data_IF_635720483604
#
_entry.id   IF_635720483604
#
_cell.length_a   1.000
_cell.length_b   1.000
_cell.length_c   1.000
_cell.angle_alpha   90.00
_cell.angle_beta   90.00
_cell.angle_gamma   90.00
#
_symmetry.space_group_name_H-M   'P 1'
#
loop_
_entity.id
_entity.type
_entity.pdbx_description
1 polymer ?
#
# COMPACT_ATOMS: atom_id res chain seq x y z
N UNK A 1 -3.00 16.57 -26.47
CA UNK A 1 -2.84 15.92 -25.45
C UNK A 1 -3.95 15.17 -25.03
N UNK A 2 -3.84 14.11 -25.12
CA UNK A 2 -5.28 13.28 -24.78
C UNK A 2 -5.08 12.98 -23.25
N UNK A 3 -5.70 13.80 -22.16
CA UNK A 3 -5.28 13.73 -20.51
C UNK A 3 -6.16 12.44 -19.83
N UNK A 4 -6.07 11.75 -19.38
CA UNK A 4 -6.95 10.32 -18.42
C UNK A 4 -8.63 11.17 -18.64
N UNK A 5 -9.27 10.24 -19.16
CA UNK A 5 -11.03 10.58 -18.75
C UNK A 5 -11.18 10.82 -17.07
N UNK A 6 -11.84 11.79 -16.77
CA UNK A 6 -12.21 11.82 -15.27
C UNK A 6 -12.88 10.81 -14.99
N UNK A 7 -13.33 10.79 -13.58
CA UNK A 7 -14.54 10.05 -13.08
C UNK A 7 -15.80 10.60 -12.60
N UNK A 8 -16.28 10.24 -13.16
CA UNK A 8 -18.39 11.01 -13.54
C UNK A 8 -18.98 9.78 -12.16
N UNK A 9 -19.50 9.72 -11.17
CA UNK A 9 -20.85 9.43 -10.58
C UNK A 9 -22.22 10.30 -11.63
N UNK A 10 -22.56 9.11 -12.32
CA UNK A 10 -24.11 8.82 -13.06
C UNK A 10 -25.53 8.52 -12.17
N UNK A 11 -25.79 9.46 -10.98
CA UNK A 11 -27.00 9.29 -10.74
C UNK A 11 -28.28 8.56 -11.68
N UNK A 12 -28.69 7.31 -11.69
CA UNK A 12 -29.83 6.74 -12.50
C UNK A 12 -31.41 7.14 -11.72
N UNK A 13 -31.55 7.53 -10.98
CA UNK A 13 -32.62 7.56 -9.90
C UNK A 13 -32.85 9.21 -10.01
N UNK A 14 -32.06 10.62 -10.35
CA UNK A 14 -32.03 11.92 -10.18
C UNK A 14 -31.89 12.26 -12.09
N UNK A 15 -32.41 11.39 -12.78
CA UNK A 15 -32.39 12.09 -13.99
C UNK A 15 -31.16 11.86 -14.95
N UNK A 16 -30.09 10.96 -14.16
CA UNK A 16 -29.07 10.81 -14.95
C UNK A 16 -28.35 12.52 -15.01
N UNK A 17 -28.10 12.59 -13.62
CA UNK A 17 -27.18 13.76 -13.50
C UNK A 17 -25.79 13.58 -12.82
N UNK A 18 -25.11 13.85 -13.39
CA UNK A 18 -23.53 13.48 -13.66
C UNK A 18 -22.98 14.64 -12.63
N UNK A 19 -22.31 13.82 -11.86
CA UNK A 19 -21.26 14.48 -10.51
C UNK A 19 -19.86 14.03 -10.91
N UNK A 20 -19.20 15.24 -10.92
CA UNK A 20 -17.34 14.97 -11.37
C UNK A 20 -17.19 14.32 -9.75
N UNK A 21 -16.07 13.68 -10.13
CA UNK A 21 -15.64 12.69 -8.88
C UNK A 21 -14.18 13.23 -8.88
N UNK A 22 -13.32 13.26 -10.49
CA UNK A 22 -12.01 13.52 -10.19
C UNK A 22 -11.35 13.91 -11.64
N UNK A 23 -10.35 14.17 -11.36
CA UNK A 23 -10.23 14.55 -13.13
C UNK A 23 -9.49 13.36 -13.51
N UNK A 24 -8.79 12.52 -12.65
CA UNK A 24 -8.03 11.19 -13.19
C UNK A 24 -8.75 10.09 -12.26
N UNK A 25 -8.61 8.76 -12.72
CA UNK A 25 -8.81 7.53 -12.12
C UNK A 25 -7.88 7.66 -10.61
N UNK A 26 -6.44 8.20 -10.72
CA UNK A 26 -5.72 8.36 -9.54
C UNK A 26 -5.84 8.94 -8.84
N UNK A 27 -6.41 10.20 -9.38
CA UNK A 27 -6.98 10.93 -8.21
C UNK A 27 -8.37 10.89 -7.08
N UNK A 28 -8.88 10.19 -8.09
CA UNK A 28 -10.21 9.44 -7.75
C UNK A 28 -9.93 8.20 -6.08
N UNK A 29 -8.73 7.32 -6.57
CA UNK A 29 -8.82 6.34 -5.65
C UNK A 29 -7.67 7.16 -4.43
N UNK A 30 -7.29 7.96 -5.10
CA UNK A 30 -6.08 8.85 -3.95
C UNK A 30 -7.10 9.98 -2.59
N UNK A 31 -8.66 9.76 -3.17
CA UNK A 31 -9.09 11.10 -2.83
C UNK A 31 -10.40 9.96 -2.18
N UNK A 32 -10.39 8.24 -2.10
CA UNK A 32 -11.27 7.79 -1.48
C UNK A 32 -10.90 7.69 0.15
N UNK A 33 -12.12 8.22 0.80
CA UNK A 33 -11.75 8.80 2.14
C UNK A 33 -13.10 7.44 2.79
N UNK A 34 -12.89 6.84 4.08
CA UNK A 34 -13.43 5.87 4.88
C UNK A 34 -15.02 6.30 5.23
N UNK A 35 -16.09 5.82 4.73
CA UNK A 35 -17.47 5.74 5.04
C UNK A 35 -18.14 6.47 6.35
N UNK A 36 -17.01 5.71 7.40
CA UNK A 36 -17.39 6.55 8.60
C UNK A 36 -17.42 7.98 8.84
N UNK A 37 -16.41 8.73 7.79
CA UNK A 37 -16.31 10.01 8.39
C UNK A 37 -18.16 10.72 7.32
N UNK A 38 -19.05 9.90 6.90
CA UNK A 38 -19.75 10.11 6.29
C UNK A 38 -20.98 9.92 7.26
N UNK A 39 -21.58 9.99 8.31
CA UNK A 39 -22.90 9.65 8.77
C UNK A 39 -23.67 11.26 8.60
N UNK A 40 -24.82 10.79 8.14
CA UNK A 40 -25.69 11.49 7.43
C UNK A 40 -27.04 12.26 8.55
N UNK A 41 -26.53 11.79 9.78
CA UNK A 41 -27.03 12.27 10.72
C UNK A 41 -26.89 13.38 11.76
N UNK A 42 -25.37 13.68 10.95
CA UNK A 42 -24.14 15.07 12.17
C UNK A 42 -24.41 16.03 11.63
N UNK A 43 -24.50 16.46 9.78
CA UNK A 43 -23.55 17.40 9.84
C UNK A 43 -24.64 17.83 8.60
N UNK A 44 -25.44 18.49 8.25
CA UNK A 44 -26.10 19.35 7.87
C UNK A 44 -24.96 20.86 7.53
N UNK A 45 -24.19 21.27 7.26
CA UNK A 45 -23.61 22.33 7.33
C UNK A 45 -23.40 22.77 5.93
N UNK A 46 -22.57 24.08 5.27
CA UNK A 46 -22.68 24.73 4.09
C UNK A 46 -21.04 24.36 3.84
N UNK A 47 -20.39 23.83 2.48
CA UNK A 47 -19.32 23.77 2.25
C UNK A 47 -18.83 25.09 1.98
N UNK A 48 -17.75 25.67 2.94
CA UNK A 48 -16.84 26.71 2.86
C UNK A 48 -15.86 26.14 2.42
N UNK A 49 -14.83 26.34 1.24
CA UNK A 49 -13.56 26.12 1.17
C UNK A 49 -12.59 26.28 2.18
N UNK A 50 -12.33 25.33 2.79
CA UNK A 50 -11.01 24.97 4.15
C UNK A 50 -9.70 24.78 3.51
N UNK A 51 -8.63 25.22 3.71
CA UNK A 51 -7.29 25.20 3.62
C UNK A 51 -7.11 24.43 4.34
N UNK A 52 -6.14 23.77 3.16
CA UNK A 52 -5.58 22.20 3.41
C UNK A 52 -4.61 22.25 5.47
N UNK A 53 -4.91 21.66 5.95
CA UNK A 53 -4.54 21.98 7.23
C UNK A 53 -4.26 20.38 7.66
N UNK A 54 -3.63 19.82 7.52
CA UNK A 54 -2.99 18.54 7.97
C UNK A 54 -4.04 17.35 8.69
N UNK A 55 -5.27 17.30 8.11
CA UNK A 55 -5.85 16.40 9.13
C UNK A 55 -5.63 14.93 8.46
N UNK A 56 -4.85 13.70 9.72
CA UNK A 56 -4.30 12.64 9.46
C UNK A 56 -5.43 11.96 8.66
N UNK A 57 -5.74 11.65 7.30
CA UNK A 57 -6.84 10.56 6.15
C UNK A 57 -6.38 9.66 6.92
N UNK A 58 -7.08 8.96 7.47
CA UNK A 58 -7.40 7.35 7.86
C UNK A 58 -6.96 6.47 6.56
N UNK A 59 -6.18 5.80 6.70
CA UNK A 59 -5.60 5.01 5.45
C UNK A 59 -6.01 3.75 5.79
N UNK A 60 -6.42 3.41 6.84
CA UNK A 60 -6.93 1.81 6.73
C UNK A 60 -7.66 1.11 5.80
N UNK A 61 -7.12 0.08 5.33
CA UNK A 61 -8.00 -0.74 4.09
C UNK A 61 -8.06 0.25 2.69
N UNK A 62 -7.23 0.52 2.62
CA UNK A 62 -6.90 1.25 1.50
C UNK A 62 -5.28 0.90 0.73
N UNK A 63 -5.71 0.27 -0.37
CA UNK A 63 -3.97 -0.72 -1.22
C UNK A 63 -4.43 0.05 -2.10
N UNK A 64 -3.15 0.53 -2.09
CA UNK A 64 -3.02 0.91 -3.63
C UNK A 64 -1.16 0.75 -3.51
N UNK A 65 -1.03 0.61 -5.38
CA UNK A 65 0.62 0.80 -5.74
C UNK A 65 0.50 0.88 -6.97
N UNK A 66 1.67 0.85 -7.40
CA UNK A 66 2.03 1.44 -9.23
C UNK A 66 3.29 0.51 -9.30
N UNK A 67 3.10 -0.54 -10.52
CA UNK A 67 4.10 -1.22 -11.40
C UNK A 67 4.42 -0.26 -12.42
N UNK A 68 5.82 -0.06 -12.39
CA UNK A 68 6.39 0.64 -13.36
C UNK A 68 6.97 0.01 -13.97
N UNK A 69 6.49 1.00 -15.29
CA UNK A 69 6.59 0.64 -16.54
C UNK A 69 7.75 1.11 -17.29
N UNK A 70 8.69 0.08 -18.46
CA UNK A 70 9.27 1.15 -19.53
C UNK A 70 8.63 0.85 -20.48
N UNK A 71 7.66 0.91 -20.77
CA UNK A 71 6.88 0.94 -22.03
C UNK A 71 5.40 1.36 -21.53
N UNK A 72 4.61 2.30 -22.10
CA UNK A 72 3.34 2.25 -21.84
C UNK A 72 2.43 0.85 -22.61
N UNK A 73 2.93 -0.21 -21.95
CA UNK A 73 1.83 -1.07 -22.88
C UNK A 73 1.64 -2.21 -21.76
N UNK A 74 0.55 -3.50 -21.88
CA UNK A 74 0.37 -4.18 -20.98
C UNK A 74 0.16 -5.13 -22.02
N UNK A 75 -0.25 -6.62 -20.90
CA UNK A 75 -0.57 -8.17 -21.75
C UNK A 75 -2.10 -7.98 -20.74
N UNK A 76 -3.35 -7.49 -20.58
CA UNK A 76 -4.54 -8.09 -19.78
C UNK A 76 -4.53 -9.68 -20.08
N UNK A 77 -4.73 -10.26 -21.06
CA UNK A 77 -4.72 -11.97 -21.41
C UNK A 77 -3.53 -12.17 -20.35
N UNK A 78 -2.29 -11.85 -20.54
CA UNK A 78 -1.50 -12.63 -19.55
C UNK A 78 -1.74 -11.94 -17.97
N UNK A 79 -1.99 -11.02 -17.38
CA UNK A 79 -2.75 -10.52 -16.40
C UNK A 79 -4.21 -11.81 -15.82
N UNK A 80 -5.00 -11.93 -16.85
CA UNK A 80 -5.80 -12.50 -16.00
C UNK A 80 -5.60 -13.85 -16.54
N UNK A 81 -4.87 -14.85 -17.12
CA UNK A 81 -3.49 -16.28 -17.12
C UNK A 81 -3.11 -16.10 -15.93
N UNK A 82 -2.69 -15.22 -15.73
CA UNK A 82 -1.37 -15.43 -14.12
C UNK A 82 -2.52 -15.32 -12.67
N UNK A 83 -3.55 -15.09 -13.23
CA UNK A 83 -4.36 -14.51 -11.99
C UNK A 83 -5.06 -16.14 -11.68
N UNK A 84 -5.65 -16.54 -12.69
CA UNK A 84 -6.27 -18.09 -12.57
C UNK A 84 -5.62 -19.11 -12.09
N UNK A 85 -4.29 -18.75 -12.98
CA UNK A 85 -2.82 -20.46 -12.78
C UNK A 85 -2.42 -19.59 -11.62
N UNK A 86 -2.22 -18.73 -10.77
CA UNK A 86 -1.46 -18.73 -9.40
C UNK A 86 -2.08 -19.03 -8.78
N UNK A 87 -3.40 -17.83 -8.47
CA UNK A 87 -4.15 -17.39 -7.56
C UNK A 87 -5.13 -18.13 -7.16
N UNK A 88 -5.48 -19.12 -8.53
CA UNK A 88 -6.90 -19.83 -8.90
C UNK A 88 -8.38 -18.52 -8.71
N UNK A 89 -8.13 -17.12 -9.00
CA UNK A 89 -9.22 -16.21 -9.15
C UNK A 89 -9.24 -16.39 -10.40
N UNK A 90 -10.58 -15.95 -11.03
CA UNK A 90 -11.29 -16.22 -11.77
C UNK A 90 -11.16 -14.18 -12.54
N UNK A 91 -11.06 -13.86 -13.25
CA UNK A 91 -11.18 -12.37 -13.48
C UNK A 91 -12.51 -12.15 -14.24
N UNK A 92 -13.47 -12.09 -14.26
CA UNK A 92 -14.90 -11.35 -14.81
C UNK A 92 -14.94 -9.91 -15.13
N UNK A 93 -14.70 -9.24 -15.74
CA UNK A 93 -14.63 -7.86 -16.04
C UNK A 93 -15.77 -7.64 -15.86
N UNK A 94 -16.69 -6.27 -14.91
CA UNK A 94 -17.69 -5.84 -15.10
C UNK A 94 -17.55 -4.66 -16.47
N UNK A 95 -18.77 -5.69 -17.21
CA UNK A 95 -18.86 -4.72 -18.56
C UNK A 95 -19.94 -3.16 -18.04
N UNK A 96 -19.35 -2.08 -17.88
CA UNK A 96 -20.18 -1.28 -17.59
C UNK A 96 -20.25 -0.23 -18.90
N UNK A 97 -19.54 -0.15 -19.76
CA UNK A 97 -19.93 0.89 -20.80
C UNK A 97 -19.39 -0.08 -22.14
N UNK A 98 -20.68 0.74 -22.98
CA UNK A 98 -20.26 0.32 -24.45
C UNK A 98 -18.89 0.56 -25.42
N UNK A 99 -18.31 0.91 -25.13
CA UNK A 99 -16.65 1.36 -24.97
C UNK A 99 -15.47 0.56 -23.97
N UNK A 100 -15.54 -0.75 -24.55
CA UNK A 100 -14.02 -1.35 -23.48
C UNK A 100 -12.92 -0.57 -23.90
N UNK A 101 -12.71 -0.12 -22.27
CA UNK A 101 -11.32 0.49 -22.15
C UNK A 101 -10.18 -0.62 -22.03
N UNK A 102 -9.50 -0.64 -23.09
CA UNK A 102 -8.22 -1.73 -22.94
C UNK A 102 -7.25 -1.30 -22.24
N UNK A 103 -7.22 -0.68 -21.44
CA UNK A 103 -6.30 0.36 -20.73
C UNK A 103 -6.29 -0.19 -19.12
N UNK A 104 -7.89 -0.58 -18.68
CA UNK A 104 -8.75 -0.65 -17.41
C UNK A 104 -9.15 -2.36 -17.24
N UNK A 105 -8.89 -2.76 -16.05
CA UNK A 105 -9.94 -3.74 -15.41
C UNK A 105 -10.37 -3.63 -14.15
N UNK A 106 -11.83 -3.62 -14.22
CA UNK A 106 -12.77 -3.51 -12.66
C UNK A 106 -13.34 -4.93 -12.63
N UNK A 107 -13.05 -5.44 -11.69
CA UNK A 107 -13.36 -6.61 -11.29
C UNK A 107 -13.83 -6.97 -9.67
N UNK A 108 -15.14 -8.13 -9.01
CA UNK A 108 -15.15 -8.52 -7.91
C UNK A 108 -14.31 -9.70 -7.73
N UNK A 109 -13.63 -9.60 -6.35
CA UNK A 109 -13.05 -10.59 -5.96
C UNK A 109 -13.92 -11.01 -4.60
N UNK A 110 -14.44 -12.19 -3.99
CA UNK A 110 -15.26 -11.89 -2.86
C UNK A 110 -15.68 -10.85 -1.71
N UNK A 111 -16.41 -10.07 -2.76
CA UNK A 111 -17.22 -8.60 -2.55
C UNK A 111 -16.01 -7.29 -2.47
N UNK A 112 -14.76 -8.00 -2.62
CA UNK A 112 -14.14 -6.82 -2.54
C UNK A 112 -13.65 -6.34 -4.25
N UNK A 113 -13.85 -4.79 -4.65
CA UNK A 113 -13.34 -4.01 -5.72
C UNK A 113 -11.95 -4.45 -6.33
N UNK A 114 -11.85 -4.86 -7.00
CA UNK A 114 -10.52 -4.90 -8.16
C UNK A 114 -10.30 -4.29 -9.04
N UNK A 115 -9.40 -3.01 -8.82
CA UNK A 115 -8.96 -2.06 -10.11
C UNK A 115 -7.84 -2.14 -10.06
N UNK A 116 -7.21 -2.30 -11.71
CA UNK A 116 -6.07 -2.60 -12.26
C UNK A 116 -6.12 -1.40 -14.29
N UNK A 117 -5.58 -0.71 -13.63
CA UNK A 117 -5.36 0.40 -14.74
C UNK A 117 -4.32 0.76 -15.74
N UNK A 118 -3.27 0.46 -16.33
CA UNK A 118 -2.34 1.30 -17.03
C UNK A 118 -3.31 2.50 -17.05
N UNK A 119 -1.95 3.83 -16.83
CA UNK A 119 -1.52 4.96 -17.25
C UNK A 119 -0.08 4.96 -18.19
N UNK A 120 0.00 5.69 -19.50
CA UNK A 120 0.59 5.90 -20.51
C UNK A 120 1.78 6.96 -19.98
N UNK A 121 1.67 7.41 -18.80
CA UNK A 121 2.81 8.21 -18.66
C UNK A 121 3.20 7.86 -16.81
N UNK A 122 4.37 8.76 -17.23
CA UNK A 122 5.20 7.90 -16.07
C UNK A 122 4.23 8.60 -14.41
N UNK A 123 4.74 8.51 -13.02
CA UNK A 123 3.97 8.75 -11.54
C UNK A 123 4.51 10.30 -11.89
N UNK A 124 3.49 11.21 -11.67
CA UNK A 124 4.07 12.84 -11.58
C UNK A 124 4.84 12.93 -10.45
N UNK A 125 5.14 13.96 -10.64
CA UNK A 125 6.04 15.52 -10.01
C UNK A 125 7.27 14.29 -9.07
N UNK A 126 7.79 13.70 -9.93
CA UNK A 126 9.06 12.52 -8.91
C UNK A 126 8.74 11.97 -8.08
N UNK A 127 7.04 11.66 -7.47
CA UNK A 127 7.07 10.95 -6.16
C UNK A 127 7.98 9.29 -5.80
N UNK A 128 7.31 8.82 -7.05
CA UNK A 128 8.61 7.46 -6.93
C UNK A 128 9.70 7.13 -7.25
N UNK A 129 10.42 8.47 -7.86
CA UNK A 129 12.01 8.62 -7.46
C UNK A 129 12.75 8.73 -6.01
N UNK A 130 11.37 10.31 -5.28
CA UNK A 130 11.95 10.10 -4.48
C UNK A 130 11.67 9.34 -3.12
N UNK A 131 11.20 8.29 -3.56
CA UNK A 131 10.71 7.31 -2.48
C UNK A 131 11.61 6.07 -2.96
N UNK A 132 12.18 6.08 -4.31
CA UNK A 132 13.04 4.97 -4.25
C UNK A 132 14.60 4.94 -3.15
N UNK A 133 14.86 6.12 -3.19
CA UNK A 133 15.60 6.73 -2.26
C UNK A 133 15.63 5.91 -0.66
N UNK A 134 14.80 5.53 -0.74
CA UNK A 134 14.28 4.69 1.11
C UNK A 134 15.15 3.21 0.23
N UNK A 135 14.76 3.00 -0.44
CA UNK A 135 15.32 1.25 -0.87
C UNK A 135 16.99 1.23 -0.45
N UNK A 136 17.45 0.73 0.37
CA UNK A 136 18.71 0.08 0.98
C UNK A 136 19.03 -1.54 0.27
N UNK A 137 18.11 -2.24 0.02
CA UNK A 137 18.48 -3.19 -0.11
C UNK A 137 18.52 -3.58 -2.33
N UNK A 138 18.08 -2.21 -2.72
CA UNK A 138 17.84 -2.47 -4.00
C UNK A 138 18.69 -1.38 -4.85
N UNK A 139 20.56 -1.62 -5.32
CA UNK A 139 20.93 -0.25 -5.60
C UNK A 139 19.71 0.61 -7.28
N UNK A 140 19.59 -0.19 -7.91
CA UNK A 140 18.99 0.17 -9.15
C UNK A 140 17.54 0.84 -9.05
N UNK A 141 17.11 1.03 -7.48
CA UNK A 141 15.65 1.66 -7.30
C UNK A 141 15.31 2.82 -7.85
N UNK A 142 16.42 4.07 -7.47
CA UNK A 142 16.25 5.17 -8.09
C UNK A 142 16.80 5.21 -9.42
N UNK A 143 17.29 4.68 -10.34
CA UNK A 143 17.37 4.63 -12.03
C UNK A 143 16.02 3.98 -12.28
N UNK A 144 15.75 2.81 -11.39
CA UNK A 144 14.78 2.28 -12.89
C UNK A 144 13.02 3.34 -12.26
N UNK A 145 13.35 3.65 -10.88
CA UNK A 145 12.09 4.83 -10.92
C UNK A 145 11.93 6.17 -11.72
N UNK A 146 13.38 6.40 -11.96
CA UNK A 146 13.48 7.66 -12.80
C UNK A 146 13.80 7.71 -14.40
N UNK A 147 13.66 6.00 -15.02
CA UNK A 147 13.57 5.42 -16.08
C UNK A 147 12.26 5.38 -16.68
N UNK A 148 11.41 5.40 -15.15
CA UNK A 148 9.95 4.51 -15.85
C UNK A 148 9.24 5.52 -16.85
N UNK A 149 8.41 4.64 -17.86
CA UNK A 149 8.01 6.21 -19.09
C UNK A 149 5.81 5.62 -18.92
N UNK A 150 6.25 4.44 -17.97
CA UNK A 150 4.58 4.53 -17.33
C UNK A 150 3.85 3.42 -16.63
N UNK A 151 2.68 3.54 -15.97
CA UNK A 151 2.41 2.62 -14.71
C UNK A 151 1.45 1.80 -15.07
N UNK A 152 1.40 0.87 -14.48
CA UNK A 152 -0.16 0.20 -13.99
C UNK A 152 -0.43 0.76 -12.68
N UNK A 153 -1.29 0.87 -12.32
CA UNK A 153 -2.06 1.30 -11.22
C UNK A 153 -2.91 0.26 -10.46
N UNK A 154 -2.91 -0.20 -9.44
CA UNK A 154 -3.47 -1.24 -8.63
C UNK A 154 -3.68 -0.89 -7.40
N UNK A 155 -5.23 -1.19 -7.19
CA UNK A 155 -5.76 -0.85 -5.99
C UNK A 155 -7.23 -1.81 -5.92
N UNK A 156 -7.04 -2.08 -4.47
CA UNK A 156 -8.39 -2.80 -3.60
C UNK A 156 -9.40 -1.93 -2.73
N UNK A 157 -10.68 -1.89 -2.89
CA UNK A 157 -11.55 -1.30 -2.78
C UNK A 157 -12.53 -2.57 -1.74
N UNK A 158 -13.13 -2.17 -0.64
CA UNK A 158 -14.44 -3.45 -0.08
C UNK A 158 -14.86 -2.56 1.01
N UNK A 159 -16.07 -2.53 1.24
CA UNK A 159 -16.68 -1.70 2.57
C UNK A 159 -16.60 -2.93 3.73
N UNK A 160 -16.61 -3.58 3.62
CA UNK A 160 -17.06 -4.91 4.75
C UNK A 160 -15.87 -6.07 4.79
N UNK A 161 -15.10 -6.23 4.17
CA UNK A 161 -13.76 -6.99 4.52
C UNK A 161 -12.90 -6.63 5.59
N UNK A 162 -12.44 -7.89 6.11
CA UNK A 162 -11.00 -7.37 7.11
C UNK A 162 -9.94 -7.00 6.25
N UNK A 163 -9.52 -6.32 6.64
CA UNK A 163 -8.21 -5.10 6.03
C UNK A 163 -7.35 -6.58 5.44
N UNK A 164 -7.01 -7.75 6.15
CA UNK A 164 -5.45 -8.66 6.05
C UNK A 164 -6.17 -9.08 4.96
N UNK A 165 -7.50 -9.73 4.39
CA UNK A 165 -8.00 -10.30 2.64
C UNK A 165 -7.76 -8.69 2.03
N UNK A 166 -8.07 -7.78 2.09
CA UNK A 166 -7.44 -6.81 1.13
C UNK A 166 -5.94 -6.35 0.64
N UNK A 167 -5.46 -6.48 1.80
CA UNK A 167 -3.73 -6.41 1.50
C UNK A 167 -3.30 -7.73 0.83
N UNK A 168 -4.34 -8.89 0.96
CA UNK A 168 -3.72 -10.24 0.58
C UNK A 168 -3.86 -10.39 -0.84
N UNK A 169 -4.92 -9.83 -1.28
CA UNK A 169 -5.83 -9.97 -2.55
C UNK A 169 -4.75 -8.81 -3.47
N UNK A 170 -4.36 -7.35 -2.51
CA UNK A 170 -3.61 -6.58 -3.57
C UNK A 170 -2.17 -6.96 -3.37
N UNK A 171 -1.99 -7.87 -2.81
CA UNK A 171 -0.30 -8.52 -2.77
C UNK A 171 -0.47 -9.51 -4.56
N UNK A 172 -1.61 -9.96 -4.50
CA UNK A 172 -1.74 -11.07 -5.66
C UNK A 172 -1.74 -10.50 -6.99
N UNK A 173 -2.34 -8.92 -7.10
CA UNK A 173 -3.17 -8.17 -7.99
C UNK A 173 -1.67 -7.67 -8.49
N UNK A 174 -0.73 -6.57 -7.37
CA UNK A 174 0.40 -6.49 -7.90
C UNK A 174 1.47 -7.11 -8.31
N UNK A 175 1.48 -8.65 -7.64
CA UNK A 175 2.55 -9.76 -7.76
C UNK A 175 1.81 -10.13 -9.77
N UNK A 176 1.17 -10.68 -10.32
CA UNK A 176 0.83 -10.12 -11.28
C UNK A 176 0.65 -9.49 -12.31
N UNK A 177 1.12 -8.04 -11.65
CA UNK A 177 1.40 -6.96 -13.18
C UNK A 177 2.51 -6.54 -12.68
N UNK A 178 3.49 -7.29 -11.32
CA UNK A 178 5.09 -7.42 -11.37
C UNK A 178 5.50 -8.60 -12.88
N UNK A 179 4.99 -9.41 -13.48
CA UNK A 179 5.37 -10.27 -14.32
C UNK A 179 4.90 -9.65 -16.32
N UNK A 180 4.31 -8.19 -16.03
CA UNK A 180 3.93 -8.20 -17.24
C UNK A 180 5.50 -7.61 -18.03
N UNK A 181 5.53 -7.91 -19.52
CA UNK A 181 7.21 -7.65 -20.26
C UNK A 181 7.93 -6.84 -19.85
N UNK A 182 6.99 -5.19 -19.42
CA UNK A 182 7.77 -3.62 -19.17
C UNK A 182 8.14 -3.36 -17.99
N UNK A 183 7.65 -4.35 -17.45
CA UNK A 183 7.48 -4.52 -15.24
C UNK A 183 9.11 -4.42 -14.89
N UNK A 184 9.24 -2.49 -14.27
CA UNK A 184 10.61 -2.54 -13.90
C UNK A 184 10.65 -2.33 -12.63
N UNK A 185 9.82 -1.89 -11.93
CA UNK A 185 9.39 -1.73 -10.56
C UNK A 185 8.26 -2.04 -10.31
N UNK A 186 7.75 -1.87 -8.88
CA UNK A 186 6.88 -1.56 -8.35
C UNK A 186 6.68 -0.39 -7.11
N UNK A 187 6.50 0.28 -7.08
CA UNK A 187 6.07 1.67 -6.16
C UNK A 187 4.90 1.19 -5.36
N UNK A 188 5.10 0.63 -3.61
CA UNK A 188 4.08 0.75 -2.48
C UNK A 188 4.44 1.38 -1.67
N UNK A 189 4.06 1.07 -0.32
CA UNK A 189 4.55 1.39 0.96
C UNK A 189 5.64 2.31 1.10
N UNK A 190 5.65 3.30 0.38
CA UNK A 190 6.77 4.48 0.33
C UNK A 190 8.29 3.97 -0.07
N UNK A 191 8.40 3.41 -0.77
CA UNK A 191 9.23 2.38 -1.94
C UNK A 191 8.77 2.05 -2.80
N UNK A 192 10.17 1.86 -3.58
CA UNK A 192 10.16 1.22 -5.03
C UNK A 192 11.25 -0.39 -5.17
N UNK A 193 10.36 -1.02 -4.98
CA UNK A 193 10.92 -2.60 -5.20
C UNK A 193 11.28 -3.46 -6.43
N UNK A 194 12.26 -3.92 -6.54
CA UNK A 194 12.47 -4.93 -7.68
C UNK A 194 11.25 -6.44 -7.78
N UNK A 195 10.45 -5.91 -9.23
CA UNK A 195 9.01 -6.92 -9.29
C UNK A 195 9.47 -8.70 -9.10
N UNK A 196 10.80 -9.42 -9.02
CA UNK A 196 11.29 -10.00 -8.67
C UNK A 196 11.05 -10.79 -6.84
N UNK A 197 11.43 -9.69 -5.85
CA UNK A 197 11.55 -9.82 -5.02
C UNK A 197 9.92 -9.56 -4.78
N UNK A 198 9.04 -8.23 -5.01
CA UNK A 198 7.79 -8.58 -4.64
C UNK A 198 6.99 -9.78 -4.88
N UNK A 199 7.37 -10.43 -6.18
CA UNK A 199 6.73 -11.99 -6.81
C UNK A 199 7.07 -13.06 -5.51
N UNK A 200 8.11 -12.77 -5.12
CA UNK A 200 8.85 -14.13 -4.50
C UNK A 200 7.87 -13.95 -2.59
N UNK A 201 7.85 -12.60 -2.30
CA UNK A 201 7.00 -12.36 -0.76
C UNK A 201 5.69 -12.56 -1.03
N UNK A 202 5.02 -12.07 -2.10
CA UNK A 202 3.58 -12.98 -2.43
C UNK A 202 3.58 -13.91 -2.32
N UNK A 203 4.35 -14.84 -3.30
CA UNK A 203 4.04 -16.46 -3.27
C UNK A 203 3.90 -17.37 -1.59
N UNK A 204 4.84 -16.45 -0.88
CA UNK A 204 4.46 -16.92 0.47
C UNK A 204 2.99 -17.04 0.53
N UNK A 205 2.19 -16.69 0.58
CA UNK A 205 0.87 -17.05 0.53
C UNK A 205 0.51 -18.25 0.02
N UNK A 206 1.14 -18.90 -0.57
CA UNK A 206 1.05 -20.10 -1.12
C UNK A 206 1.01 -21.55 0.25
N UNK A 207 1.93 -21.01 1.23
CA UNK A 207 2.74 -21.80 2.26
C UNK A 207 1.51 -21.00 3.42
N UNK A 208 0.44 -20.50 2.92
CA UNK A 208 -0.08 -19.88 4.77
C UNK A 208 0.59 -18.58 5.65
N UNK A 209 1.73 -18.46 4.57
CA UNK A 209 2.40 -17.31 5.30
C UNK A 209 1.76 -15.69 4.86
N UNK A 210 2.03 -14.44 5.58
CA UNK A 210 1.97 -13.66 5.32
C UNK A 210 2.71 -12.82 4.50
N UNK A 211 2.75 -12.17 3.15
CA UNK A 211 3.62 -11.31 2.32
C UNK A 211 3.86 -10.21 2.97
N UNK A 212 4.64 -10.12 4.45
CA UNK A 212 4.70 -8.65 5.26
C UNK A 212 5.83 -7.86 4.18
N UNK A 213 6.66 -8.21 3.53
CA UNK A 213 7.80 -7.23 2.80
C UNK A 213 6.89 -6.91 1.60
N UNK A 214 5.51 -7.54 1.00
CA UNK A 214 5.23 -6.22 0.16
C UNK A 214 4.20 -5.43 0.80
N UNK A 215 4.01 -5.13 1.81
CA UNK A 215 3.09 -4.65 2.65
C UNK A 215 3.51 -3.48 4.03
N UNK A 216 4.57 -3.70 4.19
CA UNK A 216 5.51 -3.31 5.01
C UNK A 216 6.94 -3.12 4.69
N UNK A 217 7.24 -1.51 4.83
CA UNK A 217 8.40 -1.39 4.80
C UNK A 217 9.24 -1.12 5.91
N UNK A 218 10.56 -1.89 6.11
CA UNK A 218 11.13 -1.94 7.81
C UNK A 218 12.34 -0.98 7.21
N UNK A 219 12.60 0.77 7.26
CA UNK A 219 13.60 1.60 7.27
C UNK A 219 14.64 1.09 7.83
N UNK A 220 15.62 1.36 7.69
CA UNK A 220 16.84 1.27 8.77
C UNK A 220 17.96 2.62 8.62
N UNK A 221 18.33 3.15 9.60
CA UNK A 221 19.50 4.17 9.39
C UNK A 221 20.07 4.41 10.86
N UNK A 222 21.44 4.80 10.65
CA UNK A 222 22.52 4.82 11.73
C UNK A 222 22.53 6.07 12.38
N UNK A 223 22.58 6.38 13.52
CA UNK A 223 22.47 8.05 13.94
C UNK A 223 24.13 7.97 15.29
N UNK A 224 24.08 8.95 15.75
CA UNK A 224 25.15 8.85 16.60
C UNK A 224 24.61 7.90 17.80
N UNK A 225 23.73 7.40 18.10
CA UNK A 225 23.11 6.54 19.36
C UNK A 225 23.10 4.83 18.89
N UNK A 226 23.40 4.90 17.48
CA UNK A 226 23.56 3.72 17.33
C UNK A 226 22.61 3.44 15.76
N UNK A 227 22.11 2.07 15.66
CA UNK A 227 21.24 1.66 14.58
C UNK A 227 19.76 2.06 15.01
N UNK A 228 18.87 2.80 14.17
CA UNK A 228 17.89 3.14 14.27
C UNK A 228 16.65 2.08 12.78
N UNK A 229 15.33 1.46 13.48
CA UNK A 229 14.86 0.62 12.77
C UNK A 229 13.31 1.52 12.99
N UNK A 230 12.78 1.41 11.64
CA UNK A 230 10.82 1.35 11.90
C UNK A 230 10.45 0.61 10.68
N UNK A 231 8.60 0.58 11.44
CA UNK A 231 7.91 0.42 10.30
C UNK A 231 7.16 1.53 9.40
N UNK A 232 6.56 1.10 8.21
CA UNK A 232 6.18 1.85 7.56
C UNK A 232 4.96 1.35 6.77
N UNK A 233 3.64 1.43 6.42
CA UNK A 233 2.47 0.63 6.29
C UNK A 233 1.76 -0.13 7.11
N UNK A 234 2.24 -0.20 8.54
CA UNK A 234 1.12 -0.74 9.39
C UNK A 234 -0.20 -0.04 10.20
N UNK A 235 -0.06 1.44 9.15
CA UNK A 235 -1.59 1.81 9.30
C UNK A 235 -2.54 1.95 8.68
N UNK A 236 -1.98 0.89 7.31
CA UNK A 236 -2.77 0.58 6.37
C UNK A 236 -3.94 -0.22 6.71
N UNK A 237 -3.65 -1.27 7.99
CA UNK A 237 -4.37 -2.20 8.81
C UNK A 237 -4.81 -1.72 10.08
N UNK A 238 -4.22 -0.75 9.97
CA UNK A 238 -5.17 -0.10 11.56
C UNK A 238 -4.18 0.06 12.64
N UNK A 239 -2.91 -0.14 12.54
CA UNK A 239 -1.95 -0.12 13.51
C UNK A 239 -1.32 0.65 13.92
N UNK A 240 -0.57 0.58 14.96
CA UNK A 240 0.56 2.28 14.72
C UNK A 240 1.83 1.76 14.27
N UNK A 241 2.85 2.50 13.74
CA UNK A 241 3.77 2.17 13.91
C UNK A 241 4.58 1.93 14.12
N UNK A 242 5.98 1.00 14.37
CA UNK A 242 6.75 -0.02 15.76
C UNK A 242 8.26 1.04 15.23
N UNK A 243 9.09 1.76 16.28
CA UNK A 243 10.07 2.39 15.97
C UNK A 243 11.23 1.65 16.96
N UNK A 244 12.34 0.97 16.55
CA UNK A 244 13.56 0.96 17.62
C UNK A 244 14.83 2.27 17.00
N UNK A 245 14.79 2.57 18.61
CA UNK A 245 16.19 3.56 18.67
C UNK A 245 17.30 3.08 19.31
N UNK A 246 18.22 3.35 18.95
CA UNK A 246 20.03 3.48 18.99
C UNK A 246 20.45 1.55 19.93
N UNK A 247 19.42 0.76 18.49
CA UNK A 247 19.87 -0.62 18.68
C UNK A 247 21.35 -0.64 18.68
N UNK A 248 21.85 -1.66 19.95
CA UNK A 248 23.11 -2.06 19.52
C UNK A 248 23.10 -3.86 19.01
N UNK A 249 22.87 -3.79 17.59
CA UNK A 249 22.08 -5.06 16.68
C UNK A 249 22.84 -4.69 15.27
N UNK A 250 22.82 -5.36 14.93
CA UNK A 250 23.14 -6.18 13.12
C UNK A 250 22.05 -5.47 12.58
N UNK A 251 21.87 -4.73 11.50
CA UNK A 251 21.12 -4.27 10.74
C UNK A 251 20.35 -5.75 10.33
N UNK A 252 20.55 -6.63 9.57
CA UNK A 252 19.43 -7.41 9.19
C UNK A 252 18.75 -8.82 10.70
N UNK A 253 19.46 -8.43 11.45
CA UNK A 253 18.67 -8.71 12.57
C UNK A 253 17.66 -7.53 13.39
N UNK A 254 17.79 -6.57 12.81
CA UNK A 254 17.00 -5.12 13.38
C UNK A 254 16.08 -5.51 12.86
N UNK A 255 15.81 -5.66 11.30
CA UNK A 255 14.91 -5.97 10.26
C UNK A 255 14.18 -7.18 10.30
N UNK A 256 14.64 -8.31 10.79
CA UNK A 256 13.72 -9.35 11.33
C UNK A 256 12.65 -9.67 12.27
N UNK A 257 13.39 -8.87 13.61
CA UNK A 257 12.84 -8.35 14.41
C UNK A 257 11.61 -7.82 14.42
N UNK A 258 11.48 -6.57 13.77
CA UNK A 258 10.48 -5.70 13.24
C UNK A 258 9.20 -6.72 12.33
N UNK A 259 9.97 -7.07 11.27
CA UNK A 259 9.27 -8.08 10.53
C UNK A 259 8.57 -9.05 10.85
N UNK A 260 9.10 -10.24 12.37
CA UNK A 260 8.29 -10.97 12.91
C UNK A 260 7.18 -10.56 13.72
N UNK A 261 7.57 -9.14 14.44
CA UNK A 261 6.80 -8.41 15.26
C UNK A 261 5.33 -7.83 14.09
N UNK A 262 5.97 -7.51 13.47
CA UNK A 262 4.85 -7.02 12.64
C UNK A 262 3.90 -7.78 11.73
N UNK A 263 4.61 -9.26 11.62
CA UNK A 263 3.68 -10.31 11.40
C UNK A 263 2.85 -10.57 12.33
N UNK A 264 3.51 -11.17 13.72
CA UNK A 264 2.69 -11.59 14.51
C UNK A 264 0.89 -10.61 14.84
N UNK A 265 1.61 -8.80 15.00
CA UNK A 265 0.73 -7.90 15.16
C UNK A 265 -0.19 -8.46 14.11
N UNK A 266 -0.24 -8.89 13.07
CA UNK A 266 -1.30 -8.51 11.73
C UNK A 266 -1.68 -10.23 11.66
N UNK A 267 -0.86 -11.23 11.91
CA UNK A 267 -1.62 -12.59 11.74
C UNK A 267 -2.62 -12.96 12.82
N UNK A 268 -2.07 -12.48 13.87
CA UNK A 268 -3.25 -12.28 15.27
C UNK A 268 -3.85 -11.29 15.71
N UNK A 269 -4.38 -10.45 14.68
CA UNK A 269 -5.18 -8.80 14.69
C UNK A 269 -5.14 -8.40 16.59
N UNK A 270 -3.29 -8.33 16.93
CA UNK A 270 -3.26 -7.59 17.88
C UNK A 270 -2.69 -6.34 17.88
N UNK A 271 -3.48 -5.78 19.10
CA UNK A 271 -3.05 -4.15 19.49
C UNK A 271 -2.09 -3.97 20.57
N UNK A 272 -1.25 -3.96 19.88
CA UNK A 272 -0.16 -3.00 21.68
C UNK A 272 -0.32 -2.00 22.07
N UNK A 273 -0.32 -2.02 23.22
CA UNK A 273 -0.33 -0.41 23.56
C UNK A 273 1.11 -0.02 24.36
N UNK A 274 0.93 1.06 24.91
CA UNK A 274 1.44 2.07 26.03
C UNK A 274 1.82 1.21 27.28
N UNK A 275 3.12 1.23 27.56
CA UNK A 275 3.22 0.40 28.74
C UNK A 275 2.87 -1.31 28.86
N UNK A 276 2.76 -1.92 28.02
CA UNK A 276 3.35 -3.39 27.64
C UNK A 276 4.62 -3.57 27.58
N UNK A 277 4.67 -5.35 27.18
CA UNK A 277 5.43 -5.38 26.78
C UNK A 277 5.79 -6.76 26.11
N UNK A 278 6.37 -6.87 24.82
CA UNK A 278 6.64 -8.07 23.76
C UNK A 278 7.70 -8.55 23.98
N UNK A 279 7.88 -9.78 23.42
CA UNK A 279 8.70 -10.66 22.55
C UNK A 279 8.61 -12.30 22.69
N UNK A 280 9.84 -12.84 22.22
CA UNK A 280 9.58 -14.02 21.25
C UNK A 280 9.43 -15.44 22.51
N UNK A 281 9.94 -15.19 23.99
CA UNK A 281 9.92 -16.03 25.12
C UNK A 281 9.49 -15.40 26.33
N UNK A 282 9.76 -15.83 27.62
CA UNK A 282 9.40 -15.64 28.74
C UNK A 282 10.71 -14.13 29.29
N UNK A 283 11.99 -14.98 28.61
CA UNK A 283 12.93 -13.77 29.27
C UNK A 283 13.43 -12.54 28.37
N UNK A 284 12.74 -12.68 27.05
CA UNK A 284 12.78 -11.78 26.43
C UNK A 284 11.76 -11.02 26.06
N UNK A 285 11.73 -10.20 26.91
CA UNK A 285 10.54 -8.63 27.09
C UNK A 285 11.36 -7.53 26.27
N UNK A 286 10.34 -6.32 25.67
CA UNK A 286 10.81 -5.19 25.51
C UNK A 286 9.75 -4.62 25.35
N UNK A 287 9.66 -3.48 26.13
CA UNK A 287 9.17 -2.15 26.54
C UNK A 287 8.69 -1.76 26.09
N UNK A 288 7.46 -1.18 25.49
CA UNK A 288 6.26 -0.76 24.14
C UNK A 288 6.48 0.86 25.27
N UNK A 289 6.59 1.81 24.67
CA UNK A 289 6.05 3.23 25.02
C UNK A 289 6.08 4.20 23.61
N UNK A 290 4.83 4.45 23.83
CA UNK A 290 3.70 5.40 23.07
C UNK A 290 4.36 6.37 22.73
N UNK A 291 4.63 7.40 21.75
CA UNK A 291 5.21 8.33 21.72
C UNK A 291 5.60 9.13 20.65
N UNK A 292 5.39 10.29 20.44
CA UNK A 292 5.91 10.94 18.92
C UNK A 292 6.75 10.31 17.98
N UNK A 293 7.27 10.40 16.66
CA UNK A 293 7.83 9.72 15.60
C UNK A 293 9.00 10.16 16.05
N UNK A 294 9.80 9.64 15.97
CA UNK A 294 11.54 9.77 15.44
C UNK A 294 12.12 9.61 14.14
N UNK A 295 11.83 8.36 13.61
CA UNK A 295 12.05 8.07 12.36
C UNK A 295 11.02 8.49 11.40
N UNK A 296 9.66 9.07 12.04
CA UNK A 296 8.38 9.01 11.66
C UNK A 296 8.04 10.50 11.76
N UNK A 297 7.46 11.24 10.87
CA UNK A 297 7.11 12.63 11.28
C UNK A 297 6.79 12.46 12.49
N UNK A 298 6.71 13.80 13.76
CA UNK A 298 6.84 14.20 14.85
C UNK A 298 5.14 14.07 15.20
N UNK A 299 4.86 14.90 14.30
CA UNK A 299 2.90 14.23 14.59
C UNK A 299 2.40 13.24 14.56
N UNK A 300 3.33 11.94 14.16
CA UNK A 300 2.67 10.39 13.98
C UNK A 300 3.21 10.06 15.53
N UNK A 301 1.99 9.39 16.21
CA UNK A 301 2.44 8.50 16.85
C UNK A 301 2.79 6.99 16.81
N UNK A 302 3.86 7.01 17.64
CA UNK A 302 4.26 5.44 16.88
C UNK A 302 4.64 4.67 18.49
N UNK A 303 4.93 3.30 18.17
CA UNK A 303 5.11 2.50 19.52
C UNK A 303 6.93 2.50 19.32
N UNK A 304 7.69 2.96 20.37
CA UNK A 304 8.53 2.54 20.75
C UNK A 304 9.11 1.25 21.58
N UNK A 305 10.08 0.61 20.80
CA UNK A 305 10.57 -0.78 21.21
C UNK A 305 11.46 -0.75 22.23
N UNK A 306 12.02 -0.85 22.85
CA UNK A 306 13.17 -1.08 23.96
C UNK A 306 14.13 -2.34 23.61
N UNK A 307 15.16 -2.11 22.61
CA UNK A 307 15.87 -3.75 22.55
C UNK A 307 17.28 -3.45 23.29
N UNK A 308 16.89 -4.01 24.79
CA UNK A 308 18.10 -4.22 25.62
C UNK A 308 19.35 -5.05 25.37
N UNK A 309 19.33 -6.14 24.43
CA UNK A 309 20.16 -7.12 24.10
C UNK A 309 19.42 -7.97 22.55
N UNK A 310 19.78 -7.97 21.61
CA UNK A 310 19.48 -8.55 20.37
C UNK A 310 20.68 -9.72 20.19
#
# INVERSE_FOLDING_TARGET
PQGEPAVVHVDQENDYKITHLADSFEEFVRGLEHEALYDPDENGGDFEEDDADGEETDRTGVFTGFVLLSKGEWDKDQFIRDMKEKWDISVEEYDTSEEKDDNALVFEVDDMLAAVSLATYPIPNGEAEINAENNYMWEDAVQVAREHRAHIMVAVLGKEKKVLEKGKLFAKLAAACCRQQYATGIYTSGVVFEPRFYEGFADMMKEDELPIFNWIWFGLYRSEGGLNGYTYGMDVFGKEEMEVLNADAEPEKLRDFLASLASYVLACDVTLKDGETIGFSADDKHAIIRSPGVSLPEEQMTLKLSLIHI
#
